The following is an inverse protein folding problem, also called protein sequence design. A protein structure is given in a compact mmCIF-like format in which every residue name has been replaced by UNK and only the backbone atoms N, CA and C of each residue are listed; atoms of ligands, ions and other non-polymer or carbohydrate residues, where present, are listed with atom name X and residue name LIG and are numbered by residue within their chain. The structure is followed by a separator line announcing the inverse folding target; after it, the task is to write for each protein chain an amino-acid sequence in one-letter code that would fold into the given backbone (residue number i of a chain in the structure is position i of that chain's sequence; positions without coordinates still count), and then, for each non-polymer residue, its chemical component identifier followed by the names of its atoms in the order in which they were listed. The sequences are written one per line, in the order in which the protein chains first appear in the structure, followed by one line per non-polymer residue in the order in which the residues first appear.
data_IF_113052196379
#
_entry.id   IF_113052196379
#
_cell.length_a   1.000
_cell.length_b   1.000
_cell.length_c   1.000
_cell.angle_alpha   90.00
_cell.angle_beta   90.00
_cell.angle_gamma   90.00
#
_symmetry.space_group_name_H-M   'P 1'
#
loop_
_entity.id
_entity.type
_entity.pdbx_description
1 polymer ?
#
# COMPACT_ATOMS: atom_id res chain seq x y z
N UNK A 1 6.00 -14.73 -5.07
CA UNK A 1 7.26 -14.57 -5.59
C UNK A 1 8.23 -14.04 -4.67
N UNK A 2 8.12 -13.50 -3.88
CA UNK A 2 9.14 -13.61 -2.83
C UNK A 2 9.51 -13.82 -1.92
N UNK A 3 9.01 -15.40 -1.75
CA UNK A 3 9.79 -16.79 -1.23
C UNK A 3 10.65 -17.12 -2.22
N UNK A 4 10.42 -17.04 -3.74
CA UNK A 4 11.71 -17.37 -4.46
C UNK A 4 12.42 -16.83 -4.62
N UNK A 5 12.03 -14.91 -4.11
CA UNK A 5 13.45 -14.18 -4.23
C UNK A 5 14.45 -14.29 -2.87
N UNK A 6 14.08 -14.97 -2.25
CA UNK A 6 14.73 -14.97 -0.40
C UNK A 6 15.16 -16.24 -0.86
N UNK A 7 14.66 -17.44 -1.23
CA UNK A 7 15.33 -18.34 -1.78
C UNK A 7 16.37 -18.32 -2.54
N UNK A 8 16.54 -17.84 -3.74
CA UNK A 8 17.60 -17.42 -4.33
C UNK A 8 18.35 -16.15 -3.54
N UNK A 9 17.86 -15.88 -2.98
CA UNK A 9 19.16 -14.66 -2.22
C UNK A 9 20.15 -16.01 -1.33
N UNK A 10 19.26 -17.03 -0.72
CA UNK A 10 20.50 -18.02 -0.22
C UNK A 10 21.73 -18.94 -1.41
N UNK A 11 21.46 -18.54 -2.08
CA UNK A 11 21.68 -19.48 -3.43
C UNK A 11 22.98 -19.12 -3.80
N UNK A 12 22.68 -17.29 -3.94
CA UNK A 12 23.84 -16.37 -4.67
C UNK A 12 24.88 -15.92 -3.61
N UNK A 13 26.06 -16.01 -3.83
CA UNK A 13 27.34 -15.60 -3.09
C UNK A 13 27.10 -14.16 -2.90
N UNK A 14 27.12 -13.36 -0.98
CA UNK A 14 27.14 -12.11 -0.81
C UNK A 14 27.83 -11.32 -1.47
N UNK A 15 29.28 -12.11 -1.57
CA UNK A 15 30.62 -11.33 -1.99
C UNK A 15 29.68 -10.40 -3.45
N UNK A 16 29.32 -11.20 -4.05
CA UNK A 16 28.59 -11.13 -5.41
C UNK A 16 27.62 -9.66 -5.71
N UNK A 17 26.27 -10.66 -5.18
CA UNK A 17 25.07 -9.74 -4.96
C UNK A 17 24.66 -9.94 -4.22
N UNK A 18 23.87 -9.05 -3.68
CA UNK A 18 22.93 -8.70 -2.22
C UNK A 18 21.24 -8.70 -2.88
N UNK A 19 20.84 -9.32 -2.84
CA UNK A 19 19.31 -9.51 -2.96
C UNK A 19 18.38 -9.85 -1.96
N UNK A 20 17.64 -8.59 -1.84
CA UNK A 20 17.06 -8.36 -0.62
C UNK A 20 15.37 -8.02 -1.47
N UNK A 21 14.28 -7.59 -0.41
CA UNK A 21 12.92 -7.09 -0.92
C UNK A 21 12.84 -5.87 0.03
N UNK A 22 11.69 -5.45 -0.36
CA UNK A 22 10.91 -3.73 0.16
C UNK A 22 9.88 -4.51 0.34
N UNK A 23 8.54 -4.25 1.39
CA UNK A 23 7.27 -4.52 1.20
C UNK A 23 6.63 -2.98 1.78
N UNK A 24 6.32 -2.28 0.98
CA UNK A 24 5.18 -1.11 1.27
C UNK A 24 3.63 -0.83 1.28
N UNK A 25 3.00 -0.35 1.77
CA UNK A 25 1.59 -0.13 1.63
C UNK A 25 1.01 0.42 0.46
N UNK A 26 -0.16 1.12 0.20
CA UNK A 26 -0.90 1.24 -0.84
C UNK A 26 0.16 3.18 -1.21
N UNK A 27 0.84 3.38 -1.81
CA UNK A 27 1.63 4.85 -1.97
C UNK A 27 0.37 6.00 -2.76
N UNK A 28 -0.32 6.41 -2.13
CA UNK A 28 -0.87 7.48 -2.49
C UNK A 28 -1.30 8.39 -3.81
N UNK A 29 -1.78 8.34 -4.50
CA UNK A 29 -2.48 8.93 -5.72
C UNK A 29 -1.57 8.13 -6.83
N UNK A 30 -1.62 6.69 -6.74
CA UNK A 30 -0.57 5.82 -7.74
C UNK A 30 -1.53 5.85 -8.80
N UNK A 31 -1.07 5.32 -9.93
CA UNK A 31 -2.07 5.39 -11.23
C UNK A 31 -3.03 4.20 -10.92
N UNK A 32 -4.13 4.10 -10.97
CA UNK A 32 -5.14 3.20 -10.76
C UNK A 32 -5.53 3.35 -9.37
N UNK A 33 -4.66 3.93 -8.62
CA UNK A 33 -5.56 3.81 -6.82
C UNK A 33 -6.53 4.28 -6.70
N UNK A 34 -7.14 4.28 -5.41
CA UNK A 34 -8.49 4.74 -5.00
C UNK A 34 -8.52 6.07 -5.10
N UNK A 35 -7.24 6.89 -4.49
CA UNK A 35 -7.15 8.23 -4.32
C UNK A 35 -8.16 9.10 -5.50
N UNK A 36 -6.89 8.92 -6.94
CA UNK A 36 -7.69 9.40 -7.92
C UNK A 36 -9.05 9.15 -8.58
N UNK A 37 -9.48 7.74 -8.36
CA UNK A 37 -10.83 7.50 -8.70
C UNK A 37 -11.85 8.35 -7.64
N UNK A 38 -11.76 8.08 -6.02
CA UNK A 38 -12.39 9.26 -5.57
C UNK A 38 -12.30 10.69 -5.97
N UNK A 39 -11.39 11.46 -6.70
CA UNK A 39 -11.02 12.62 -6.89
C UNK A 39 -11.60 12.83 -8.24
N UNK A 40 -11.48 11.73 -9.37
CA UNK A 40 -12.44 12.02 -10.66
C UNK A 40 -13.77 11.81 -10.77
N UNK A 41 -14.40 11.09 -9.40
CA UNK A 41 -15.92 11.19 -9.06
C UNK A 41 -16.62 12.35 -8.57
N UNK A 42 -15.78 12.85 -7.98
CA UNK A 42 -15.80 14.18 -7.00
C UNK A 42 -15.98 15.35 -8.33
N UNK A 43 -14.79 15.37 -9.07
CA UNK A 43 -15.05 16.38 -10.14
C UNK A 43 -16.41 16.10 -11.15
N UNK A 44 -16.25 15.06 -11.60
CA UNK A 44 -18.02 14.45 -12.09
C UNK A 44 -19.20 14.71 -11.42
N UNK A 45 -19.43 14.99 -10.18
CA UNK A 45 -20.40 15.12 -9.67
C UNK A 45 -21.27 13.89 -9.70
N UNK A 46 -20.39 12.71 -9.68
CA UNK A 46 -20.65 11.29 -9.11
C UNK A 46 -20.59 11.03 -7.31
N UNK A 47 -21.41 9.75 -7.55
CA UNK A 47 -21.39 9.99 -5.62
C UNK A 47 -20.37 8.61 -5.96
N UNK A 48 -19.18 9.12 -4.75
CA UNK A 48 -18.09 8.08 -4.41
C UNK A 48 -18.35 6.77 -3.93
N UNK A 49 -17.72 6.01 -4.63
CA UNK A 49 -17.94 4.68 -4.65
C UNK A 49 -17.07 4.39 -3.65
N UNK A 50 -17.39 3.24 -2.45
CA UNK A 50 -16.67 2.27 -1.54
C UNK A 50 -17.08 1.41 -1.83
N UNK A 51 -16.24 -0.19 -1.49
CA UNK A 51 -16.69 -0.86 -1.35
C UNK A 51 -16.91 -1.45 -0.14
N UNK A 52 -15.98 -1.52 0.88
CA UNK A 52 -16.63 -1.74 2.06
C UNK A 52 -15.72 -0.47 3.13
N UNK A 53 -16.54 0.04 3.67
CA UNK A 53 -16.49 1.48 4.56
C UNK A 53 -15.02 1.09 5.45
N UNK A 54 -15.33 -0.01 6.12
CA UNK A 54 -14.57 -0.44 7.32
C UNK A 54 -13.29 -1.08 7.00
N UNK A 55 -13.05 -1.83 5.55
CA UNK A 55 -11.49 -2.09 5.07
C UNK A 55 -10.76 -1.23 5.03
N UNK A 56 -9.81 -1.69 5.72
CA UNK A 56 -8.31 -1.14 6.01
C UNK A 56 -7.26 -0.48 4.43
N UNK A 57 -6.53 -0.11 4.62
CA UNK A 57 -5.19 0.26 3.90
C UNK A 57 -4.50 1.06 4.54
N UNK A 58 -2.96 0.24 4.52
CA UNK A 58 -1.64 1.83 4.85
C UNK A 58 -1.38 1.85 3.80
N UNK A 59 -1.07 3.21 3.92
CA UNK A 59 -0.94 4.66 3.47
C UNK A 59 -0.19 5.32 3.67
N UNK A 60 0.69 5.22 2.47
CA UNK A 60 2.14 6.14 2.51
C UNK A 60 2.15 6.65 1.45
N UNK A 61 3.59 7.60 1.25
CA UNK A 61 3.95 8.89 0.48
C UNK A 61 4.60 7.97 -0.62
N UNK A 62 4.91 8.58 -1.96
CA UNK A 62 5.66 8.06 -2.42
C UNK A 62 7.15 8.29 -2.29
N UNK A 63 7.65 9.24 -1.47
CA UNK A 63 8.72 9.65 -1.17
C UNK A 63 9.23 8.88 0.44
N UNK A 64 8.68 8.57 0.60
CA UNK A 64 8.72 6.86 1.66
C UNK A 64 8.88 5.69 1.52
N UNK A 65 8.01 5.82 -0.19
CA UNK A 65 8.10 4.64 -0.81
C UNK A 65 9.76 4.36 -1.33
N UNK A 66 10.01 5.65 -2.11
CA UNK A 66 11.61 5.70 -2.87
C UNK A 66 12.54 5.51 -1.49
N UNK A 67 12.48 6.52 0.13
CA UNK A 67 13.42 5.88 1.26
C UNK A 67 13.30 4.98 1.61
N UNK A 68 12.84 4.31 1.62
CA UNK A 68 13.04 2.75 2.18
C UNK A 68 13.64 1.51 1.11
N UNK A 69 13.22 2.15 -0.01
CA UNK A 69 14.03 1.35 -1.07
C UNK A 69 15.85 1.90 -1.00
N UNK A 70 16.22 3.56 -0.77
CA UNK A 70 17.13 3.49 -0.91
C UNK A 70 18.18 2.56 0.28
N UNK A 71 17.39 3.06 1.63
CA UNK A 71 17.07 2.25 3.08
C UNK A 71 17.77 1.06 2.29
N UNK A 72 17.24 0.15 2.02
CA UNK A 72 16.98 -1.47 1.34
C UNK A 72 18.87 -1.42 0.77
N UNK A 73 18.96 -0.39 -0.13
CA UNK A 73 20.46 -0.60 -0.70
C UNK A 73 21.73 -0.06 0.40
N UNK A 74 21.30 0.49 1.04
CA UNK A 74 22.64 0.89 1.87
C UNK A 74 22.58 0.20 2.82
N UNK A 75 21.85 -0.68 3.35
CA UNK A 75 21.73 -1.48 4.49
C UNK A 75 21.36 -2.92 4.83
N UNK A 76 20.74 -3.42 3.83
CA UNK A 76 20.18 -4.78 3.30
C UNK A 76 21.10 -5.76 3.44
N UNK A 77 20.91 -6.73 3.90
CA UNK A 77 21.80 -8.36 3.74
C UNK A 77 21.28 -9.25 2.78
N UNK A 78 21.72 -10.02 2.38
CA UNK A 78 20.82 -11.12 1.28
C UNK A 78 19.53 -11.62 1.75
N UNK A 79 18.85 -11.88 1.66
CA UNK A 79 17.36 -12.67 1.86
C UNK A 79 16.95 -11.36 3.00
N UNK A 80 17.26 -10.53 3.12
CA UNK A 80 16.34 -9.44 3.84
C UNK A 80 15.02 -9.00 3.41
N UNK A 81 14.09 -9.01 3.93
CA UNK A 81 12.65 -8.26 4.11
C UNK A 81 12.46 -6.92 4.42
N UNK A 82 12.95 -5.79 3.85
CA UNK A 82 12.74 -4.19 4.60
C UNK A 82 11.29 -3.82 4.64
N UNK A 83 10.74 -3.86 5.52
CA UNK A 83 9.48 -3.09 5.96
C UNK A 83 9.19 -1.68 6.51
N UNK A 84 8.94 -0.58 6.27
CA UNK A 84 8.32 0.54 6.42
C UNK A 84 7.14 0.19 7.79
N UNK A 85 7.13 1.08 8.51
CA UNK A 85 6.08 0.97 9.55
C UNK A 85 5.01 2.13 8.65
N UNK A 86 4.21 2.16 8.20
CA UNK A 86 3.03 3.09 7.92
C UNK A 86 1.78 3.11 8.65
N UNK A 87 0.93 4.82 8.74
CA UNK A 87 -0.29 4.55 9.18
C UNK A 87 -1.35 3.64 8.59
N UNK A 88 -2.14 2.82 8.66
CA UNK A 88 -3.45 2.61 8.67
C UNK A 88 -4.50 3.54 9.18
N UNK A 89 -5.67 3.86 7.58
CA UNK A 89 -7.05 4.01 7.48
C UNK A 89 -7.90 3.61 6.66
N UNK A 90 -9.26 3.88 7.48
CA UNK A 90 -10.32 2.83 6.51
C UNK A 90 -10.64 3.51 5.40
N UNK A 91 -11.03 2.81 4.53
CA UNK A 91 -11.53 3.27 3.23
C UNK A 91 -12.45 4.55 3.57
N UNK A 92 -13.81 4.60 4.52
CA UNK A 92 -14.68 5.37 4.61
C UNK A 92 -13.80 6.92 5.33
N UNK A 93 -13.15 6.83 6.26
CA UNK A 93 -12.15 7.86 6.59
C UNK A 93 -11.02 8.79 5.10
N UNK A 94 -10.86 7.96 4.51
CA UNK A 94 -9.86 7.97 2.97
C UNK A 94 -10.75 8.87 2.21
N UNK A 95 -12.15 8.34 1.76
CA UNK A 95 -13.48 8.96 1.13
C UNK A 95 -13.76 10.14 2.08
N UNK A 96 -13.88 10.13 3.02
CA UNK A 96 -14.33 11.82 3.72
C UNK A 96 -12.94 12.74 3.52
N UNK A 97 -11.76 12.53 3.80
CA UNK A 97 -10.63 12.84 3.66
C UNK A 97 -10.66 13.74 2.78
N UNK A 98 -10.80 13.23 1.34
CA UNK A 98 -11.05 13.68 0.00
C UNK A 98 -11.99 14.68 -0.25
N UNK A 99 -13.20 14.01 0.19
CA UNK A 99 -14.20 15.03 0.39
C UNK A 99 -14.08 16.36 0.84
N UNK A 100 -13.40 16.36 2.36
CA UNK A 100 -13.44 17.80 3.08
C UNK A 100 -12.06 18.30 2.04
N UNK A 101 -10.99 17.80 1.52
CA UNK A 101 -10.47 18.45 0.52
C UNK A 101 -10.73 19.46 -0.57
N UNK A 102 -11.66 18.36 -1.11
CA UNK A 102 -12.50 19.13 -2.42
C UNK A 102 -13.71 20.07 -1.95
N UNK A 103 -14.12 20.46 -0.94
CA UNK A 103 -14.79 20.78 -0.16
C UNK A 103 -16.53 20.23 -0.98
N UNK A 104 -16.52 19.04 -0.97
CA UNK A 104 -17.08 17.64 -1.81
C UNK A 104 -18.75 17.68 -0.82
N UNK A 105 -19.97 17.75 -1.34
CA UNK A 105 -20.94 17.54 -0.97
C UNK A 105 -21.68 16.15 -1.27
N UNK A 106 -20.71 15.17 -2.57
CA UNK A 106 -20.99 14.24 -3.37
C UNK A 106 -21.20 13.12 -2.28
N UNK A 107 -22.22 12.35 -2.12
CA UNK A 107 -22.75 11.34 -1.58
C UNK A 107 -21.74 10.10 -1.66
N UNK A 108 -21.52 9.14 -0.74
CA UNK A 108 -20.75 8.11 -1.03
C UNK A 108 -21.88 6.74 -0.71
N UNK A 109 -21.17 6.13 -2.16
CA UNK A 109 -22.32 4.98 -2.35
C UNK A 109 -21.39 3.73 -2.01
N UNK A 110 -22.03 2.76 -1.10
CA UNK A 110 -21.12 1.58 -0.64
C UNK A 110 -21.62 0.34 -1.69
N UNK A 111 -20.87 0.20 -2.60
CA UNK A 111 -21.02 -0.84 -3.82
C UNK A 111 -21.09 -1.88 -3.45
N UNK A 112 -20.04 -2.87 -2.76
CA UNK A 112 -19.58 -3.96 -1.77
C UNK A 112 -18.63 -4.64 -2.28
N UNK A 113 -17.90 -5.94 -1.40
CA UNK A 113 -16.97 -6.17 -1.69
C UNK A 113 -16.55 -6.68 -3.24
N UNK A 114 -15.48 -6.58 -4.31
CA UNK A 114 -15.56 -7.43 -5.10
C UNK A 114 -14.77 -8.60 -4.98
N UNK A 115 -14.35 -9.45 -5.37
CA UNK A 115 -14.04 -10.92 -5.52
C UNK A 115 -12.39 -10.95 -5.41
N UNK A 116 -11.50 -11.45 -4.62
CA UNK A 116 -10.56 -10.97 -4.87
C UNK A 116 -9.65 -10.08 -3.81
N UNK A 117 -10.89 -8.88 -3.33
CA UNK A 117 -10.31 -7.90 -2.24
C UNK A 117 -10.02 -8.56 -1.00
N UNK A 118 -9.41 -7.84 -0.25
CA UNK A 118 -8.97 -8.50 1.27
C UNK A 118 -9.33 -7.02 1.90
N UNK A 119 -10.16 -7.60 3.30
CA UNK A 119 -10.57 -6.59 4.19
C UNK A 119 -9.32 -5.74 5.06
N UNK A 120 -8.49 -6.44 5.28
CA UNK A 120 -7.08 -6.17 6.32
C UNK A 120 -5.72 -6.16 5.21
N UNK A 121 -5.07 -5.31 5.35
CA UNK A 121 -3.45 -5.25 4.82
C UNK A 121 -2.63 -5.43 5.58
N UNK A 122 -1.85 -6.82 5.56
CA UNK A 122 -0.52 -7.25 6.59
C UNK A 122 0.76 -6.73 5.93
N UNK A 123 1.39 -5.77 6.72
CA UNK A 123 2.60 -5.77 5.71
C UNK A 123 3.76 -6.85 6.62
N UNK A 124 3.57 -7.13 7.61
CA UNK A 124 4.53 -7.47 8.35
C UNK A 124 4.08 -8.76 9.06
N UNK A 125 4.07 -9.85 8.78
CA UNK A 125 3.43 -11.28 9.36
C UNK A 125 3.99 -12.69 10.40
N UNK A 126 3.98 -12.92 11.43
CA UNK A 126 4.32 -13.56 12.61
C UNK A 126 5.85 -14.57 12.00
N UNK A 127 5.19 -15.11 10.85
CA UNK A 127 6.55 -15.76 10.12
C UNK A 127 7.78 -14.46 9.55
N UNK A 128 7.52 -13.35 9.40
CA UNK A 128 8.57 -12.58 8.96
C UNK A 128 9.33 -11.97 9.98
N UNK A 129 8.81 -11.82 11.33
CA UNK A 129 9.36 -11.63 12.30
C UNK A 129 10.34 -12.48 13.03
N UNK A 130 10.38 -13.70 12.50
CA UNK A 130 10.92 -14.87 12.89
C UNK A 130 12.55 -15.15 12.46
#
# INVERSE_FOLDING_TARGET
MEKVIVAKARTVSQDMTTICCTRYGNVLCSRGSVVPLFINQIKEGKPVTVTEPEMTRIIMRLEEAVELVIFAFANAESGDIMVQKAPACTIEVLAQAVKSLFHSENEIKIIGIRHGENMYETLLTNEACA
#
